data_IF_136590875616
#
_entry.id   IF_136590875616
#
_cell.length_a   1.000
_cell.length_b   1.000
_cell.length_c   1.000
_cell.angle_alpha   90.00
_cell.angle_beta   90.00
_cell.angle_gamma   90.00
#
_symmetry.space_group_name_H-M   'P 1'
#
loop_
_entity.id
_entity.type
_entity.pdbx_description
1 polymer ?
#
# COMPACT_ATOMS: atom_id res chain seq x y z
N UNK A 1 3.54 10.60 0.32
CA UNK A 1 4.46 10.54 1.14
C UNK A 1 5.66 11.30 1.15
N UNK A 2 6.26 11.31 2.12
CA UNK A 2 7.18 12.24 2.54
C UNK A 2 8.67 11.60 2.20
N UNK A 3 8.61 11.85 0.92
CA UNK A 3 10.24 11.01 0.43
C UNK A 3 11.13 11.93 0.01
N UNK A 4 12.55 11.77 0.46
CA UNK A 4 13.59 12.52 0.13
C UNK A 4 14.26 13.06 -1.66
N UNK A 5 13.58 14.32 -1.83
CA UNK A 5 13.35 15.03 -3.22
C UNK A 5 14.43 15.15 -3.66
N UNK A 6 15.47 15.53 -2.56
CA UNK A 6 16.67 15.42 -3.77
C UNK A 6 17.08 14.39 -3.65
N UNK A 7 17.08 12.83 -3.74
CA UNK A 7 17.64 11.62 -4.41
C UNK A 7 17.14 11.60 -5.63
N UNK A 8 17.73 11.07 -6.27
CA UNK A 8 17.10 10.28 -7.30
C UNK A 8 16.20 8.80 -6.58
N UNK A 9 15.47 8.23 -7.27
CA UNK A 9 14.39 6.90 -7.33
C UNK A 9 15.32 5.82 -6.62
N UNK A 10 16.18 5.38 -7.05
CA UNK A 10 17.07 4.60 -7.70
C UNK A 10 18.13 4.62 -6.04
N UNK A 11 18.69 6.17 -6.29
CA UNK A 11 19.46 6.69 -4.83
C UNK A 11 18.67 5.98 -3.30
N UNK A 12 17.60 6.76 -3.22
CA UNK A 12 16.28 6.55 -2.32
C UNK A 12 16.34 5.00 -1.86
N UNK A 13 15.75 4.20 -2.79
CA UNK A 13 15.81 2.66 -2.74
C UNK A 13 17.06 2.21 -2.21
N UNK A 14 18.12 2.29 -3.11
CA UNK A 14 19.36 1.70 -1.86
C UNK A 14 19.80 2.57 -0.68
N UNK A 15 19.45 3.46 -0.56
CA UNK A 15 19.57 4.09 0.81
C UNK A 15 18.54 3.18 1.88
N UNK A 16 17.22 2.68 1.51
CA UNK A 16 16.40 2.30 2.45
C UNK A 16 17.19 0.78 2.19
N UNK A 17 17.98 -0.20 1.22
CA UNK A 17 18.22 -0.81 1.49
C UNK A 17 19.62 -1.54 2.09
N UNK A 18 20.23 -0.36 2.39
CA UNK A 18 21.83 -0.69 3.10
C UNK A 18 21.17 -0.22 4.51
N UNK A 19 19.85 0.57 4.81
CA UNK A 19 19.39 0.92 6.29
C UNK A 19 18.62 -0.86 6.74
N UNK A 20 18.31 -1.37 5.77
CA UNK A 20 17.92 -3.02 6.12
C UNK A 20 19.04 -4.01 6.09
N UNK A 21 20.27 -3.51 5.86
CA UNK A 21 21.03 -4.51 5.24
C UNK A 21 20.92 -5.71 4.50
N UNK A 22 19.87 -5.08 3.56
CA UNK A 22 19.29 -6.31 2.50
C UNK A 22 21.18 -5.71 0.98
N UNK A 23 21.31 -7.27 0.78
CA UNK A 23 22.30 -7.32 -0.31
C UNK A 23 22.06 -6.83 -1.78
N UNK A 24 22.84 -6.36 -2.66
CA UNK A 24 22.85 -5.70 -3.70
C UNK A 24 22.47 -6.77 -4.71
N UNK A 25 22.76 -7.75 -5.06
CA UNK A 25 21.83 -8.87 -5.67
C UNK A 25 20.45 -8.75 -5.23
N UNK A 26 20.01 -9.23 -4.33
CA UNK A 26 18.89 -9.42 -3.63
C UNK A 26 17.85 -7.78 -3.88
N UNK A 27 18.43 -6.14 -3.65
CA UNK A 27 18.12 -4.77 -3.67
C UNK A 27 17.56 -5.16 -5.36
N UNK A 28 18.53 -5.24 -6.19
CA UNK A 28 18.86 -5.02 -7.45
C UNK A 28 17.00 -6.15 -8.49
N UNK A 29 17.06 -7.51 -7.74
CA UNK A 29 15.89 -8.60 -7.80
C UNK A 29 14.75 -7.86 -7.17
N UNK A 30 14.53 -7.04 -6.32
CA UNK A 30 13.06 -6.57 -5.87
C UNK A 30 12.77 -5.21 -6.44
N UNK A 31 13.79 -4.24 -6.78
CA UNK A 31 13.72 -3.38 -7.31
C UNK A 31 13.11 -3.26 -8.82
N UNK A 32 14.01 -4.43 -9.35
CA UNK A 32 13.56 -4.63 -11.04
C UNK A 32 12.03 -5.20 -11.14
N UNK A 33 11.76 -5.98 -10.18
CA UNK A 33 10.08 -6.53 -10.21
C UNK A 33 9.37 -5.57 -10.14
N UNK A 34 9.62 -4.79 -9.00
CA UNK A 34 8.02 -4.09 -8.34
C UNK A 34 8.37 -3.13 -9.92
N UNK A 35 9.21 -2.09 -9.67
CA UNK A 35 9.54 -1.04 -10.68
C UNK A 35 9.18 -1.27 -12.08
N UNK A 36 9.43 -2.00 -12.71
CA UNK A 36 9.38 -2.65 -13.91
C UNK A 36 7.37 -2.96 -13.69
N UNK A 37 6.87 -3.76 -12.16
CA UNK A 37 6.02 -3.97 -12.51
C UNK A 37 4.58 -2.58 -12.44
N UNK A 38 4.89 -1.81 -11.63
CA UNK A 38 4.45 -0.53 -11.30
C UNK A 38 4.70 0.64 -11.97
N UNK A 39 5.61 0.18 -13.23
CA UNK A 39 5.92 1.48 -14.95
C UNK A 39 6.86 2.56 -14.07
N UNK A 40 7.61 2.61 -13.64
CA UNK A 40 8.78 3.96 -12.49
C UNK A 40 9.96 3.15 -12.79
N UNK A 41 10.16 1.93 -13.46
CA UNK A 41 11.74 1.52 -13.95
C UNK A 41 12.18 2.79 -14.74
N UNK A 42 11.90 3.48 -15.70
CA UNK A 42 12.36 4.15 -16.14
C UNK A 42 12.32 5.53 -16.27
N UNK A 43 12.70 5.98 -14.92
CA UNK A 43 12.21 7.18 -14.44
C UNK A 43 12.73 7.09 -13.12
N UNK A 44 13.71 5.90 -12.57
CA UNK A 44 14.76 5.99 -10.65
C UNK A 44 15.66 6.54 -11.23
N UNK A 45 16.57 6.74 -12.28
CA UNK A 45 17.43 7.62 -12.16
C UNK A 45 17.13 9.58 -12.37
N UNK A 46 15.81 9.67 -12.23
CA UNK A 46 15.47 11.27 -12.27
C UNK A 46 15.30 11.16 -10.35
N UNK A 47 15.53 12.95 -10.41
CA UNK A 47 15.24 12.82 -8.87
C UNK A 47 13.40 13.07 -8.22
N UNK A 48 13.56 12.59 -7.04
CA UNK A 48 12.38 12.09 -6.66
C UNK A 48 11.37 13.82 -6.85
N UNK A 49 11.78 14.92 -6.68
CA UNK A 49 11.36 16.02 -6.42
C UNK A 49 10.70 16.17 -7.66
N UNK A 50 11.04 15.47 -8.79
CA UNK A 50 10.14 15.87 -9.91
C UNK A 50 9.29 14.92 -10.43
N UNK A 51 8.96 13.75 -9.57
CA UNK A 51 8.07 12.72 -9.34
C UNK A 51 6.48 13.34 -9.65
N UNK A 52 5.45 12.98 -9.80
CA UNK A 52 4.48 13.04 -9.83
C UNK A 52 3.71 12.31 -8.82
N UNK A 53 2.78 13.01 -7.79
CA UNK A 53 1.99 11.87 -6.34
C UNK A 53 2.17 10.51 -6.62
N UNK A 54 1.78 10.23 -7.59
CA UNK A 54 1.23 8.52 -8.29
C UNK A 54 2.79 8.24 -8.15
N UNK A 55 3.86 8.73 -9.01
CA UNK A 55 4.84 8.00 -9.05
C UNK A 55 5.70 8.01 -7.87
N UNK A 56 5.18 8.97 -6.72
CA UNK A 56 6.07 8.66 -5.37
C UNK A 56 5.48 7.95 -4.05
N UNK A 57 4.08 7.51 -4.91
CA UNK A 57 3.55 6.76 -3.88
C UNK A 57 3.44 5.29 -4.57
N UNK A 58 4.35 5.01 -5.95
CA UNK A 58 4.59 3.81 -6.40
C UNK A 58 6.02 3.53 -5.97
N UNK A 59 6.56 4.29 -5.78
CA UNK A 59 8.19 4.48 -5.43
C UNK A 59 7.86 3.95 -3.81
N UNK A 60 7.69 4.65 -2.75
CA UNK A 60 7.13 4.34 -1.70
C UNK A 60 6.73 2.83 -1.00
N UNK A 61 6.04 2.59 -1.92
CA UNK A 61 5.19 1.00 -2.34
C UNK A 61 6.66 0.48 -2.58
N UNK A 62 7.23 0.44 -3.11
CA UNK A 62 8.76 -0.38 -3.98
C UNK A 62 9.51 -0.29 -2.69
N UNK A 63 10.04 0.34 -2.03
CA UNK A 63 10.50 0.85 -1.00
C UNK A 63 10.32 0.14 0.47
N UNK A 64 8.89 -0.01 0.49
CA UNK A 64 8.67 -0.74 1.60
C UNK A 64 8.59 -2.49 1.24
N UNK A 65 9.09 -2.85 -0.24
CA UNK A 65 9.15 -4.38 -0.32
C UNK A 65 10.71 -4.34 -0.46
N UNK A 66 11.26 -3.59 -0.75
CA UNK A 66 13.01 -4.28 -0.72
C UNK A 66 13.62 -5.01 0.17
N UNK A 67 12.99 -4.66 1.39
CA UNK A 67 13.56 -5.87 2.50
C UNK A 67 12.70 -7.00 2.68
N UNK A 68 12.17 -7.04 1.54
CA UNK A 68 10.74 -8.49 2.28
C UNK A 68 10.38 -8.71 2.79
N UNK A 69 9.51 -7.61 3.96
CA UNK A 69 8.92 -8.06 4.62
C UNK A 69 7.85 -8.67 5.28
N UNK A 70 7.21 -9.17 6.09
CA UNK A 70 6.30 -10.19 6.70
C UNK A 70 5.10 -9.63 6.40
N UNK A 71 5.48 -7.85 6.95
CA UNK A 71 4.02 -6.94 7.24
C UNK A 71 4.20 -5.95 6.67
N UNK A 72 3.55 -5.14 5.63
CA UNK A 72 3.23 -4.20 5.29
C UNK A 72 2.15 -3.49 6.21
N UNK A 73 2.04 -2.19 6.54
CA UNK A 73 1.61 -1.28 6.74
C UNK A 73 1.73 0.27 5.81
N UNK A 74 0.33 0.33 5.79
CA UNK A 74 0.37 1.10 4.82
C UNK A 74 -1.06 2.05 4.81
N UNK A 75 -0.85 3.29 4.58
CA UNK A 75 -1.70 4.70 5.06
C UNK A 75 -2.18 5.08 3.40
N UNK A 76 -3.49 4.99 3.67
CA UNK A 76 -4.35 5.30 1.76
C UNK A 76 -3.34 5.01 0.75
N UNK A 77 -3.06 3.55 0.62
CA UNK A 77 -2.44 3.48 -0.70
C UNK A 77 -2.72 3.89 -2.05
N UNK A 78 -4.03 4.03 -1.76
CA UNK A 78 -4.88 4.40 -3.35
C UNK A 78 -4.54 5.54 -3.58
N UNK A 79 -4.69 6.44 -2.74
CA UNK A 79 -4.76 7.71 -2.97
C UNK A 79 -3.84 8.54 -4.25
N UNK A 80 -4.21 9.19 -5.30
CA UNK A 80 -3.13 9.63 -6.05
C UNK A 80 -2.92 8.55 -7.61
N UNK A 81 -3.74 7.45 -7.32
CA UNK A 81 -3.04 6.52 -8.21
C UNK A 81 -4.26 6.50 -9.31
N UNK A 82 -3.96 6.53 -10.61
CA UNK A 82 -4.76 6.26 -12.00
C UNK A 82 -4.94 4.83 -11.61
N UNK A 83 -6.68 4.29 -12.28
CA UNK A 83 -7.26 3.12 -12.25
C UNK A 83 -6.28 2.07 -12.40
N UNK A 84 -5.16 1.70 -13.92
CA UNK A 84 -4.14 1.03 -13.77
C UNK A 84 -3.28 0.20 -12.65
N UNK A 85 -2.69 1.49 -12.24
CA UNK A 85 -2.02 1.80 -10.88
C UNK A 85 -2.12 1.11 -9.63
N UNK A 86 -3.64 1.64 -9.47
CA UNK A 86 -4.29 0.92 -8.58
C UNK A 86 -4.83 -0.49 -8.75
N UNK A 87 -5.19 -1.03 -9.38
CA UNK A 87 -4.83 -2.54 -10.06
C UNK A 87 -4.04 -3.12 -9.80
N UNK A 88 -3.02 -2.69 -10.42
CA UNK A 88 -1.27 -3.37 -10.02
C UNK A 88 -0.98 -3.26 -8.43
N UNK A 89 -1.61 -2.28 -7.87
CA UNK A 89 -1.16 -2.24 -6.62
C UNK A 89 -2.08 -3.31 -5.84
N UNK A 90 -3.13 -3.35 -5.97
CA UNK A 90 -4.38 -4.72 -5.60
C UNK A 90 -3.58 -6.05 -6.10
N UNK A 91 -3.08 -6.37 -6.75
CA UNK A 91 -2.75 -7.70 -7.54
C UNK A 91 -1.22 -7.69 -6.55
N UNK A 92 -0.72 -7.15 -6.68
CA UNK A 92 0.59 -6.82 -5.47
C UNK A 92 0.26 -7.21 -3.89
N UNK A 93 -0.96 -6.64 -3.96
CA UNK A 93 -1.17 -6.90 -1.80
C UNK A 93 -1.56 -8.67 -2.23
N UNK A 94 -2.56 -8.81 -3.23
CA UNK A 94 -2.55 -10.02 -3.54
C UNK A 94 -1.90 -11.50 -3.29
N UNK A 95 -1.12 -11.03 -3.81
CA UNK A 95 0.44 -11.85 -4.07
C UNK A 95 1.36 -12.12 -3.20
N UNK A 96 1.35 -10.42 -2.17
CA UNK A 96 2.36 -10.32 -1.24
C UNK A 96 1.39 -11.37 -0.07
N UNK A 97 -0.03 -11.55 0.32
CA UNK A 97 -0.62 -12.45 0.65
C UNK A 97 -0.78 -13.13 1.13
N UNK A 98 -0.73 -14.08 -0.44
CA UNK A 98 -0.74 -15.67 -1.29
C UNK A 98 0.29 -16.36 -0.61
N UNK A 99 1.85 -15.32 -0.51
CA UNK A 99 3.26 -15.73 -0.40
C UNK A 99 3.43 -15.80 1.17
N UNK A 100 2.01 -15.81 2.06
CA UNK A 100 2.08 -15.65 3.41
C UNK A 100 2.82 -14.38 4.38
N UNK A 101 2.73 -13.33 3.30
CA UNK A 101 2.45 -11.93 3.98
C UNK A 101 1.10 -11.89 4.88
N UNK A 102 1.40 -10.39 5.34
CA UNK A 102 0.01 -9.89 5.95
C UNK A 102 0.41 -8.35 5.65
N UNK A 103 -0.77 -7.67 5.74
CA UNK A 103 -1.15 -6.48 4.71
C UNK A 103 -2.11 -5.68 5.83
N UNK A 104 -1.94 -4.58 6.18
CA UNK A 104 -2.52 -3.77 7.18
C UNK A 104 -2.67 -2.25 6.55
N UNK A 105 -3.58 -1.50 6.21
CA UNK A 105 -3.84 -0.37 5.46
C UNK A 105 -5.22 0.24 5.95
N UNK A 106 -5.14 1.66 5.93
CA UNK A 106 -5.87 2.26 6.10
C UNK A 106 -6.48 2.71 4.84
N UNK A 107 -7.88 3.02 4.54
CA UNK A 107 -8.70 3.32 3.67
C UNK A 107 -10.05 4.56 4.28
N UNK A 108 -10.56 5.26 3.18
CA UNK A 108 -11.99 5.95 3.30
C UNK A 108 -12.74 5.35 2.11
N UNK A 109 -12.01 4.48 1.07
CA UNK A 109 -12.84 3.48 -0.06
C UNK A 109 -13.19 2.35 0.42
N UNK A 110 -14.50 2.52 0.98
CA UNK A 110 -15.15 1.34 1.27
C UNK A 110 -14.84 0.23 0.86
N UNK A 111 -15.35 0.36 -0.56
CA UNK A 111 -15.84 -0.68 -1.72
C UNK A 111 -14.50 -1.34 -1.96
N UNK A 112 -13.86 -0.37 -1.83
CA UNK A 112 -12.07 -0.88 -1.85
C UNK A 112 -11.51 -1.85 -0.77
N UNK A 113 -12.01 -1.57 0.87
CA UNK A 113 -12.00 -1.91 1.45
C UNK A 113 -12.29 -3.78 1.71
N UNK A 114 -13.76 -3.88 1.24
CA UNK A 114 -14.97 -4.42 0.54
C UNK A 114 -14.75 -5.80 0.20
N UNK A 115 -13.67 -5.40 -0.52
CA UNK A 115 -13.29 -6.39 -2.45
C UNK A 115 -11.99 -6.77 -1.74
N UNK A 116 -11.32 -6.70 -0.85
CA UNK A 116 -9.39 -6.83 -0.75
C UNK A 116 -9.15 -7.13 0.74
N UNK A 117 -9.92 -6.48 1.59
CA UNK A 117 -9.87 -7.34 3.27
C UNK A 117 -10.90 -8.32 3.40
N UNK A 118 -9.96 -9.05 4.24
CA UNK A 118 -10.40 -10.24 4.93
C UNK A 118 -10.77 -9.80 6.33
N UNK A 119 -10.17 -8.72 7.10
CA UNK A 119 -10.74 -8.51 8.36
C UNK A 119 -11.02 -6.92 8.23
N UNK A 120 -11.46 -6.10 9.10
CA UNK A 120 -11.73 -4.83 8.92
C UNK A 120 -11.90 -4.34 10.65
N UNK A 121 -11.44 -3.06 10.53
CA UNK A 121 -11.89 -2.53 11.74
C UNK A 121 -12.22 -1.02 11.90
N UNK A 122 -12.71 -0.21 12.09
CA UNK A 122 -14.27 0.60 11.84
C UNK A 122 -13.41 1.42 12.94
N UNK A 123 -13.07 2.69 12.61
CA UNK A 123 -12.56 3.56 13.91
C UNK A 123 -13.50 4.93 13.68
N UNK A 124 -13.87 5.60 14.24
CA UNK A 124 -14.91 7.02 14.43
C UNK A 124 -13.93 7.84 15.72
N UNK A 125 -13.69 9.09 15.29
CA UNK A 125 -12.97 9.88 16.26
C UNK A 125 -12.21 9.44 16.91
N UNK A 126 -11.39 8.43 16.77
CA UNK A 126 -10.23 8.05 17.61
C UNK A 126 -10.33 6.62 18.04
N UNK A 127 -11.86 6.31 18.34
CA UNK A 127 -12.16 4.70 18.98
C UNK A 127 -12.45 4.24 17.74
N UNK A 128 -12.29 2.54 18.23
CA UNK A 128 -12.42 1.24 18.06
C UNK A 128 -13.88 1.28 17.80
N UNK A 129 -14.56 0.92 16.75
CA UNK A 129 -16.24 1.01 16.95
C UNK A 129 -16.66 -0.19 16.51
N UNK A 130 -16.18 -1.01 15.52
CA UNK A 130 -16.12 -3.03 14.70
C UNK A 130 -14.67 -2.86 15.32
N UNK A 131 -14.48 -4.13 15.33
CA UNK A 131 -13.24 -5.10 14.19
C UNK A 131 -14.07 -6.81 14.27
N UNK A 132 -13.60 -6.81 13.49
CA UNK A 132 -13.80 -8.58 12.71
C UNK A 132 -13.36 -9.35 11.35
N UNK A 133 -13.82 -10.46 11.16
CA UNK A 133 -13.85 -10.81 10.00
C UNK A 133 -15.39 -10.06 9.51
N UNK A 134 -14.03 -9.64 7.78
CA UNK A 134 -15.26 -8.99 6.77
C UNK A 134 -17.10 -9.72 6.48
N UNK A 135 -16.94 -10.86 6.62
CA UNK A 135 -17.89 -11.42 6.31
C UNK A 135 -19.25 -11.67 7.95
N UNK A 136 -18.44 -11.50 8.74
CA UNK A 136 -19.45 -11.31 9.99
C UNK A 136 -19.66 -10.01 10.24
N UNK A 137 -18.58 -8.64 9.98
CA UNK A 137 -19.14 -7.33 10.24
C UNK A 137 -20.20 -7.31 9.29
N UNK A 138 -20.35 -7.60 7.92
CA UNK A 138 -21.19 -6.96 7.14
C UNK A 138 -22.40 -8.22 6.92
N UNK A 139 -22.51 -9.54 7.45
CA UNK A 139 -23.69 -10.10 7.49
C UNK A 139 -24.83 -9.55 6.54
N UNK A 140 -24.53 -10.13 5.01
CA UNK A 140 -25.29 -9.79 3.85
C UNK A 140 -25.63 -7.95 3.54
N UNK A 141 -25.35 -7.27 4.11
CA UNK A 141 -25.51 -6.17 3.97
C UNK A 141 -24.10 -5.46 3.44
N UNK A 142 -23.96 -4.47 2.45
CA UNK A 142 -22.90 -3.90 2.39
C UNK A 142 -21.50 -3.22 3.00
N UNK A 143 -20.88 -2.81 3.40
CA UNK A 143 -19.58 -2.03 3.94
C UNK A 143 -19.92 -0.73 4.34
N UNK A 144 -20.81 -0.12 3.52
CA UNK A 144 -21.14 1.00 3.10
C UNK A 144 -22.34 0.99 4.20
N UNK A 145 -23.21 0.29 4.20
CA UNK A 145 -24.32 0.60 5.09
C UNK A 145 -24.09 0.27 6.56
N UNK A 146 -23.34 -0.99 7.26
CA UNK A 146 -22.60 -1.04 8.15
C UNK A 146 -22.16 0.20 8.40
N UNK A 147 -21.52 0.80 7.93
CA UNK A 147 -20.05 1.92 8.07
C UNK A 147 -21.27 3.18 8.42
N UNK A 148 -22.11 3.72 7.41
CA UNK A 148 -23.88 4.37 7.70
C UNK A 148 -24.52 4.10 8.95
N UNK A 149 -24.51 2.82 9.29
CA UNK A 149 -25.48 2.51 10.30
C UNK A 149 -24.66 3.09 12.13
N UNK A 150 -23.74 2.18 11.68
CA UNK A 150 -22.69 2.92 13.39
C UNK A 150 -22.45 4.32 13.18
N UNK A 151 -22.22 4.76 11.95
CA UNK A 151 -22.28 6.46 12.36
C UNK A 151 -23.19 7.44 12.19
N UNK A 152 -24.85 6.86 11.87
CA UNK A 152 -25.25 7.91 12.02
C UNK A 152 -26.25 7.44 13.58
N UNK A 153 -26.00 6.60 14.43
CA UNK A 153 -26.70 6.44 15.56
C UNK A 153 -25.71 7.30 16.67
N UNK A 154 -26.28 8.34 16.39
CA UNK A 154 -25.73 9.97 17.61
C UNK A 154 -27.46 10.65 17.73
#
# INVERSE_FOLDING_TARGET
PDLYESLTGIDYLNFIGDIFEVSSKKRKEVVEKYATKFGIKDVLNNYIGSYSHGMRQKLAIVSALVHEPKLLILDEPFVGLDPLASFEVKEMMREFCANGGAIFFSTHVLEVAEKLCNKIAIIKEGKLIVTGDMEEVTKNASLEDVFLELTNHE
#
